data_IF_045174726922
#
_entry.id   IF_045174726922
#
_cell.length_a   1.000
_cell.length_b   1.000
_cell.length_c   1.000
_cell.angle_alpha   90.00
_cell.angle_beta   90.00
_cell.angle_gamma   90.00
#
_symmetry.space_group_name_H-M   'P 1'
#
loop_
_entity.id
_entity.type
_entity.pdbx_description
1 polymer ?
#
# COMPACT_ATOMS: atom_id res chain seq x y z
N UNK A 1 15.17 -8.13 20.39
CA UNK A 1 15.66 -7.04 19.97
C UNK A 1 17.07 -6.44 19.80
N UNK A 2 17.00 -6.17 18.22
CA UNK A 2 18.92 -5.70 18.11
C UNK A 2 19.54 -3.97 19.10
N UNK A 3 18.78 -3.20 19.80
CA UNK A 3 18.45 -2.56 20.23
C UNK A 3 19.23 -2.70 21.40
N UNK A 4 18.74 -3.92 22.50
CA UNK A 4 19.12 -4.14 23.27
C UNK A 4 20.94 -4.84 23.16
N UNK A 5 20.52 -6.13 22.55
CA UNK A 5 22.39 -6.72 21.83
C UNK A 5 23.07 -5.44 21.75
N UNK A 6 23.13 -4.29 20.99
CA UNK A 6 23.98 -3.85 20.40
C UNK A 6 24.53 -2.63 21.23
N UNK A 7 23.16 -1.88 22.09
CA UNK A 7 23.53 -0.91 22.76
C UNK A 7 23.17 0.70 21.86
N UNK A 8 23.83 0.38 20.81
CA UNK A 8 23.79 1.80 20.50
C UNK A 8 23.12 3.04 19.68
N UNK A 9 21.84 2.15 19.69
CA UNK A 9 20.81 2.82 19.14
C UNK A 9 19.64 2.79 20.06
N UNK A 10 18.29 3.33 19.75
CA UNK A 10 17.03 3.36 20.46
C UNK A 10 16.30 3.00 19.46
N UNK A 11 15.20 2.44 19.92
CA UNK A 11 13.95 1.88 18.92
C UNK A 11 13.09 2.35 19.35
N UNK A 12 11.47 3.14 19.26
CA UNK A 12 10.47 3.15 19.62
C UNK A 12 9.42 2.73 18.65
N UNK A 13 8.71 2.09 19.13
CA UNK A 13 7.39 1.88 17.84
C UNK A 13 6.56 3.11 17.87
N UNK A 14 6.09 3.95 16.82
CA UNK A 14 5.50 4.96 16.23
C UNK A 14 4.69 5.15 15.04
N UNK A 15 4.52 3.97 14.76
CA UNK A 15 3.64 3.77 13.55
C UNK A 15 4.25 4.50 12.36
N UNK A 16 3.58 4.82 11.44
CA UNK A 16 3.67 5.61 9.96
C UNK A 16 3.06 6.68 9.99
N UNK A 17 3.55 7.45 10.02
CA UNK A 17 2.88 9.13 10.44
C UNK A 17 1.80 9.23 8.91
N UNK A 18 2.54 8.76 7.85
CA UNK A 18 1.57 8.83 6.67
C UNK A 18 0.40 8.56 6.07
N UNK A 19 0.21 7.82 7.23
CA UNK A 19 -0.85 6.93 7.19
C UNK A 19 -2.32 7.37 7.96
N UNK A 20 -1.74 8.31 9.12
CA UNK A 20 -2.42 9.21 10.03
C UNK A 20 -3.57 9.48 10.02
N UNK A 21 -3.62 10.43 8.69
CA UNK A 21 -5.11 10.17 7.65
C UNK A 21 -5.83 9.55 7.16
N UNK A 22 -5.64 8.28 7.31
CA UNK A 22 -6.63 6.66 6.76
C UNK A 22 -7.79 6.93 7.91
N UNK A 23 -7.31 7.32 9.50
CA UNK A 23 -7.49 6.79 10.77
C UNK A 23 -8.59 7.81 11.38
N UNK A 24 -8.46 9.20 10.41
CA UNK A 24 -9.07 10.37 10.76
C UNK A 24 -10.18 10.91 9.77
N UNK A 25 -11.44 11.02 10.33
CA UNK A 25 -12.68 11.88 9.41
C UNK A 25 -11.88 12.60 8.35
N UNK A 26 -12.64 12.57 7.23
CA UNK A 26 -12.33 12.89 5.73
C UNK A 26 -13.53 13.41 5.54
N UNK A 27 -13.77 15.08 5.56
CA UNK A 27 -14.46 16.30 5.21
C UNK A 27 -15.85 15.76 4.12
N UNK A 28 -14.23 16.03 3.14
CA UNK A 28 -14.89 15.94 1.18
C UNK A 28 -13.85 14.74 0.93
N UNK A 29 -14.54 13.81 0.30
CA UNK A 29 -13.54 12.81 -0.42
C UNK A 29 -14.30 12.91 -2.07
N UNK A 30 -13.53 13.23 -2.83
CA UNK A 30 -13.97 13.46 -4.18
C UNK A 30 -14.38 12.57 -5.05
N UNK A 31 -13.79 10.97 -4.55
CA UNK A 31 -14.06 9.70 -5.24
C UNK A 31 -15.70 9.06 -4.62
N UNK A 32 -15.80 9.30 -2.97
CA UNK A 32 -17.08 8.73 -3.05
C UNK A 32 -18.25 9.72 -3.55
N UNK A 33 -19.39 8.76 -3.92
CA UNK A 33 -20.46 9.97 -4.78
C UNK A 33 -21.92 9.12 -3.55
N UNK A 34 -22.33 10.05 -3.29
CA UNK A 34 -23.53 10.02 -2.05
C UNK A 34 -24.41 9.46 -3.15
N UNK A 35 -24.77 9.33 -4.30
CA UNK A 35 -25.73 8.71 -5.26
C UNK A 35 -25.64 7.80 -5.98
N UNK A 36 -24.48 7.26 -5.81
CA UNK A 36 -24.23 5.96 -6.73
C UNK A 36 -23.84 5.10 -5.36
N UNK A 37 -24.37 4.00 -5.51
CA UNK A 37 -24.72 3.01 -4.38
C UNK A 37 -23.76 1.67 -4.45
N UNK A 38 -23.73 1.78 -6.01
CA UNK A 38 -22.21 0.54 -6.13
C UNK A 38 -20.98 0.21 -5.88
N UNK A 39 -20.35 -0.77 -5.65
CA UNK A 39 -19.51 -1.14 -4.63
C UNK A 39 -18.25 -0.60 -5.91
N UNK A 40 -17.26 0.23 -4.84
CA UNK A 40 -15.47 1.20 -5.92
C UNK A 40 -14.46 -0.12 -5.82
N UNK A 41 -14.61 -0.49 -7.32
CA UNK A 41 -12.84 -1.56 -7.24
C UNK A 41 -11.65 -0.19 -7.59
N UNK A 42 -10.94 -1.04 -6.56
CA UNK A 42 -9.36 0.30 -6.81
C UNK A 42 -8.44 -0.86 -7.55
N UNK A 43 -8.66 -0.80 -8.92
CA UNK A 43 -7.07 -1.21 -9.75
C UNK A 43 -5.53 -0.63 -9.32
N UNK A 44 -4.71 -0.89 -8.86
CA UNK A 44 -3.32 -0.53 -8.62
C UNK A 44 -2.44 -1.71 -9.39
N UNK A 45 -1.12 -1.52 -10.07
CA UNK A 45 -0.42 -2.00 -10.44
C UNK A 45 1.28 -1.79 -10.06
N UNK A 46 1.99 -2.45 -10.43
CA UNK A 46 3.64 -2.08 -10.08
C UNK A 46 3.83 -1.70 -11.42
N UNK A 47 5.06 -1.11 -11.93
CA UNK A 47 5.03 -0.65 -12.98
C UNK A 47 6.28 -1.85 -13.67
N UNK A 48 6.86 -2.75 -12.79
CA UNK A 48 7.78 -3.71 -12.99
C UNK A 48 7.37 -4.72 -13.98
N UNK A 49 7.62 -4.78 -15.22
CA UNK A 49 6.70 -5.52 -16.21
C UNK A 49 6.77 -7.04 -16.19
N UNK A 50 7.54 -7.40 -15.44
CA UNK A 50 7.75 -9.65 -14.75
C UNK A 50 6.31 -9.36 -13.61
N UNK A 51 6.05 -8.33 -13.17
CA UNK A 51 5.09 -8.40 -11.88
C UNK A 51 3.79 -7.93 -12.51
N UNK A 52 3.84 -6.96 -13.23
CA UNK A 52 2.49 -5.75 -13.30
C UNK A 52 1.44 -6.55 -14.08
N UNK A 53 0.15 -6.21 -13.15
CA UNK A 53 -0.96 -6.95 -13.87
C UNK A 53 -1.71 -6.54 -14.54
N UNK A 54 -1.67 -5.09 -15.15
CA UNK A 54 -2.14 -4.24 -15.58
C UNK A 54 -2.61 -4.09 -17.08
N UNK A 55 -1.00 -4.66 -17.87
CA UNK A 55 -1.24 -4.93 -18.99
C UNK A 55 -2.21 -6.30 -19.52
N UNK A 56 -2.21 -7.64 -18.34
CA UNK A 56 -2.65 -8.61 -18.53
C UNK A 56 -4.40 -8.75 -18.90
N UNK A 57 -4.42 -7.72 -17.29
CA UNK A 57 -6.04 -7.95 -16.81
C UNK A 57 -7.07 -6.84 -17.69
N UNK A 58 -6.57 -5.27 -18.61
CA UNK A 58 -6.79 -4.61 -19.39
C UNK A 58 -8.30 -5.53 -19.75
N UNK A 59 -8.26 -6.42 -20.86
CA UNK A 59 -9.38 -6.16 -21.47
C UNK A 59 -10.94 -6.88 -20.58
N UNK A 60 -9.80 -7.27 -19.62
CA UNK A 60 -11.00 -8.08 -18.33
C UNK A 60 -12.15 -6.77 -17.55
N UNK A 61 -10.67 -6.14 -17.40
CA UNK A 61 -11.45 -4.49 -16.50
C UNK A 61 -11.84 -3.93 -17.59
N UNK A 62 -11.65 -3.73 -18.23
CA UNK A 62 -12.51 -3.41 -19.84
C UNK A 62 -14.27 -3.70 -19.55
N UNK A 63 -14.30 -5.20 -20.03
CA UNK A 63 -15.29 -5.31 -19.80
C UNK A 63 -16.04 -5.71 -18.48
N UNK A 64 -15.69 -4.99 -17.38
CA UNK A 64 -16.12 -5.32 -15.90
C UNK A 64 -16.48 -3.89 -15.97
N UNK A 65 -15.87 -2.95 -16.04
CA UNK A 65 -16.06 -1.62 -16.05
C UNK A 65 -17.24 -1.19 -17.25
N UNK A 66 -18.00 -1.71 -18.17
CA UNK A 66 -19.07 -1.48 -19.32
C UNK A 66 -20.12 -2.20 -19.02
N UNK A 67 -20.10 -3.45 -17.94
CA UNK A 67 -21.16 -4.00 -17.32
C UNK A 67 -22.11 -2.93 -16.33
N UNK A 68 -20.74 -1.77 -15.90
CA UNK A 68 -21.89 -1.09 -14.70
C UNK A 68 -21.74 -1.42 -13.15
N UNK A 69 -21.97 -2.92 -12.98
CA UNK A 69 -21.82 -3.52 -12.50
C UNK A 69 -21.18 -2.55 -10.69
N UNK A 70 -19.75 -2.47 -11.14
CA UNK A 70 -18.91 -1.38 -10.21
C UNK A 70 -18.19 -0.30 -10.71
N UNK A 71 -18.35 0.86 -9.69
CA UNK A 71 -17.53 1.68 -10.30
C UNK A 71 -15.96 1.02 -9.82
N UNK A 72 -14.95 1.92 -10.96
CA UNK A 72 -13.55 1.82 -11.21
C UNK A 72 -12.81 2.89 -10.93
N UNK A 73 -11.72 2.99 -9.84
CA UNK A 73 -10.80 3.75 -9.82
C UNK A 73 -9.77 3.12 -10.51
N UNK A 74 -8.81 3.91 -11.10
CA UNK A 74 -7.15 3.40 -11.62
C UNK A 74 -6.51 3.99 -11.28
N UNK A 75 -5.82 3.57 -10.60
CA UNK A 75 -4.60 4.18 -10.02
C UNK A 75 -3.24 3.12 -10.18
N UNK A 76 -2.21 3.93 -11.33
CA UNK A 76 -0.55 3.27 -11.59
C UNK A 76 0.49 4.39 -10.79
N UNK A 77 1.33 3.55 -10.48
CA UNK A 77 2.60 4.65 -10.35
C UNK A 77 2.99 5.16 -11.24
N UNK A 78 3.65 6.09 -10.95
CA UNK A 78 4.52 7.10 -12.13
C UNK A 78 5.40 7.02 -13.19
N UNK A 79 5.96 5.55 -12.82
CA UNK A 79 6.25 5.09 -13.50
C UNK A 79 6.21 3.70 -14.25
N UNK A 80 5.30 3.71 -14.35
CA UNK A 80 4.31 3.09 -15.41
C UNK A 80 4.33 3.39 -16.83
N UNK A 81 4.45 2.21 -17.09
CA UNK A 81 4.54 2.42 -18.96
C UNK A 81 3.52 3.51 -19.88
N UNK A 82 4.01 4.69 -20.22
CA UNK A 82 2.91 5.41 -20.44
C UNK A 82 1.98 4.65 -21.36
N UNK A 83 2.39 3.95 -22.21
CA UNK A 83 1.11 2.87 -23.14
C UNK A 83 0.12 2.38 -22.49
N UNK A 84 0.67 2.10 -21.14
CA UNK A 84 -0.19 1.53 -20.56
C UNK A 84 -1.54 2.31 -19.99
N UNK A 85 -0.79 3.63 -19.39
CA UNK A 85 -1.69 4.70 -18.62
C UNK A 85 -2.23 4.98 -20.33
N UNK A 86 -2.16 4.91 -20.91
CA UNK A 86 -2.83 5.97 -22.48
C UNK A 86 -3.97 4.99 -22.76
N UNK A 87 -3.96 3.18 -22.89
CA UNK A 87 -4.94 2.27 -22.85
C UNK A 87 -5.81 2.43 -21.77
N UNK A 88 -5.55 2.62 -20.59
CA UNK A 88 -6.88 3.24 -19.27
C UNK A 88 -7.19 4.07 -19.76
N UNK A 89 -6.26 5.25 -20.00
CA UNK A 89 -7.19 6.36 -20.20
C UNK A 89 -8.19 6.38 -21.17
N UNK A 90 -8.12 5.48 -22.21
CA UNK A 90 -8.76 5.73 -23.03
C UNK A 90 -10.07 5.07 -22.70
N UNK A 91 -10.24 4.51 -21.60
CA UNK A 91 -11.60 3.35 -21.51
C UNK A 91 -12.18 4.27 -20.34
N UNK A 92 -11.91 5.55 -20.16
CA UNK A 92 -12.72 6.02 -19.15
C UNK A 92 -14.30 6.39 -19.27
N UNK A 93 -14.73 6.27 -18.35
CA UNK A 93 -16.63 6.11 -18.52
C UNK A 93 -17.31 6.62 -17.67
N UNK A 94 -18.53 6.74 -17.26
CA UNK A 94 -18.82 7.26 -16.12
C UNK A 94 -19.29 5.87 -14.97
N UNK A 95 -18.41 4.56 -15.31
CA UNK A 95 -18.12 3.75 -14.29
C UNK A 95 -16.24 3.67 -14.14
N UNK A 96 -15.93 3.72 -14.92
CA UNK A 96 -14.42 4.22 -14.70
C UNK A 96 -13.29 5.27 -15.00
N UNK A 97 -12.88 5.60 -14.08
CA UNK A 97 -12.05 6.83 -13.63
C UNK A 97 -10.64 6.25 -13.80
N UNK A 98 -9.70 6.78 -14.71
CA UNK A 98 -8.22 6.70 -14.47
C UNK A 98 -7.54 8.23 -13.40
N UNK A 99 -7.03 7.86 -12.49
CA UNK A 99 -6.72 8.87 -11.19
C UNK A 99 -5.29 9.26 -11.60
N UNK A 100 -4.79 10.25 -11.96
CA UNK A 100 -3.70 10.95 -10.83
C UNK A 100 -3.45 11.68 -10.42
N UNK A 101 -2.66 10.92 -9.06
CA UNK A 101 -2.59 11.59 -8.24
C UNK A 101 -1.23 11.69 -6.95
N UNK A 102 -1.01 12.35 -6.42
CA UNK A 102 0.24 12.43 -5.59
C UNK A 102 -0.06 11.69 -4.27
N UNK A 103 -1.73 12.28 -3.70
CA UNK A 103 -2.11 11.44 -2.85
C UNK A 103 -3.28 10.67 -2.83
N UNK A 104 -2.72 9.40 -2.94
CA UNK A 104 -3.49 8.11 -2.86
C UNK A 104 -4.43 8.15 -1.70
N UNK A 105 -4.38 8.57 -0.60
CA UNK A 105 -5.22 8.18 0.80
C UNK A 105 -6.92 8.24 0.24
N UNK A 106 -7.10 9.37 -0.44
CA UNK A 106 -8.64 9.26 -0.73
C UNK A 106 -9.33 8.41 -1.86
N UNK A 107 -8.18 8.12 -2.29
CA UNK A 107 -8.55 6.48 -3.10
C UNK A 107 -8.95 5.37 -2.48
N UNK A 108 -8.10 5.55 -1.51
CA UNK A 108 -8.06 4.06 -0.78
C UNK A 108 -8.92 4.06 0.46
N UNK A 109 -9.28 5.06 0.27
CA UNK A 109 -11.06 5.48 1.49
C UNK A 109 -11.72 4.69 0.24
N UNK A 110 -12.21 5.34 -0.65
CA UNK A 110 -13.20 5.56 -1.35
C UNK A 110 -13.53 4.10 -2.03
N UNK A 111 -12.25 3.31 -2.16
CA UNK A 111 -12.73 1.93 -2.76
C UNK A 111 -13.02 0.85 -1.30
N UNK A 112 -13.82 -0.08 -1.50
CA UNK A 112 -14.32 -0.88 -0.90
C UNK A 112 -13.61 -2.14 -1.21
N UNK A 113 -12.82 -2.71 -2.06
CA UNK A 113 -12.33 -3.84 -2.73
C UNK A 113 -10.98 -3.30 -3.87
N UNK A 114 -9.53 -3.67 -3.81
CA UNK A 114 -8.69 -3.29 -4.75
C UNK A 114 -8.18 -4.84 -5.23
N UNK A 115 -8.04 -4.57 -6.54
CA UNK A 115 -7.27 -5.27 -7.52
C UNK A 115 -5.80 -4.89 -7.68
N UNK A 116 -4.94 -5.86 -7.33
CA UNK A 116 -3.60 -5.57 -7.69
C UNK A 116 -2.39 -6.53 -8.43
N UNK A 117 -1.58 -6.47 -7.74
CA UNK A 117 -0.48 -7.42 -8.14
C UNK A 117 0.63 -7.75 -6.93
N UNK A 118 1.75 -7.39 -6.60
CA UNK A 118 2.55 -7.19 -5.36
C UNK A 118 2.79 -5.60 -4.83
N UNK A 119 1.93 -4.89 -5.12
CA UNK A 119 1.73 -3.16 -4.95
C UNK A 119 2.04 -3.02 -3.85
N UNK A 120 3.16 -2.13 -3.43
CA UNK A 120 3.41 -1.88 -1.74
C UNK A 120 1.77 -1.19 -1.13
N UNK A 121 0.99 -0.54 -2.58
CA UNK A 121 -0.18 0.07 -2.01
C UNK A 121 -1.42 -0.88 -1.03
N UNK A 122 -1.28 -2.57 -1.81
CA UNK A 122 -1.74 -3.38 -1.16
C UNK A 122 -2.15 -3.24 0.42
N UNK A 123 -0.92 -3.00 0.77
CA UNK A 123 -0.46 -2.92 2.52
C UNK A 123 -1.15 -2.06 3.41
N UNK A 124 -1.20 -0.62 2.81
CA UNK A 124 -2.07 0.38 2.95
C UNK A 124 -3.57 0.42 3.08
N UNK A 125 -4.32 -0.53 1.71
CA UNK A 125 -5.18 -0.85 1.85
C UNK A 125 -5.67 -1.68 2.93
N UNK A 126 -5.01 -2.84 3.25
CA UNK A 126 -5.12 -3.98 4.00
C UNK A 126 -5.35 -3.02 5.93
N UNK A 127 -4.79 -2.09 5.66
CA UNK A 127 -4.95 -1.43 7.36
C UNK A 127 -5.82 -0.74 7.57
N UNK A 128 -6.91 -0.47 6.94
CA UNK A 128 -8.12 0.15 6.53
C UNK A 128 -9.44 -1.27 6.84
N UNK A 129 -9.14 -2.30 6.52
CA UNK A 129 -9.87 -3.80 7.20
C UNK A 129 -10.33 -3.78 5.91
N UNK A 130 -10.12 -3.59 4.76
CA UNK A 130 -10.41 -3.82 2.97
C UNK A 130 -9.56 -5.14 2.69
N UNK A 131 -10.63 -6.00 1.99
CA UNK A 131 -10.12 -6.89 1.52
C UNK A 131 -9.58 -6.45 -0.16
N UNK A 132 -8.53 -7.47 -0.48
CA UNK A 132 -7.64 -7.57 -1.70
C UNK A 132 -7.46 -8.66 -2.36
N UNK A 133 -7.95 -8.31 -3.73
CA UNK A 133 -7.64 -9.30 -4.51
C UNK A 133 -6.55 -8.55 -5.27
N UNK A 134 -5.85 -9.78 -5.53
CA UNK A 134 -4.07 -10.03 -6.16
C UNK A 134 -3.82 -11.11 -7.30
N UNK A 135 -3.85 -10.77 -8.54
CA UNK A 135 -3.37 -11.28 -9.44
C UNK A 135 -1.67 -11.88 -9.53
N UNK A 136 -1.59 -13.00 -9.63
CA UNK A 136 -0.11 -13.57 -9.30
C UNK A 136 0.60 -12.80 -8.52
N UNK A 137 0.36 -12.79 -7.13
CA UNK A 137 1.06 -12.15 -6.02
C UNK A 137 2.52 -12.86 -5.75
N UNK A 138 3.83 -12.40 -5.71
CA UNK A 138 4.75 -13.06 -5.38
C UNK A 138 4.91 -13.91 -3.88
N UNK A 139 3.93 -13.30 -3.18
CA UNK A 139 4.09 -14.07 -1.88
C UNK A 139 2.92 -13.96 -0.69
N UNK A 140 1.86 -14.48 -1.78
CA UNK A 140 0.41 -14.75 -0.96
C UNK A 140 0.33 -15.31 0.62
N UNK A 141 -0.31 -14.23 1.07
CA UNK A 141 -0.59 -14.66 2.22
C UNK A 141 -2.16 -15.24 2.78
N UNK A 142 -2.52 -15.39 3.97
CA UNK A 142 -4.22 -15.96 3.87
C UNK A 142 -5.15 -14.71 4.22
N UNK A 143 -4.09 -13.40 4.09
CA UNK A 143 -5.05 -12.03 4.32
C UNK A 143 -5.52 -11.02 2.34
N UNK A 144 -5.27 -12.80 1.78
CA UNK A 144 -5.33 -11.80 0.48
C UNK A 144 -6.43 -13.15 -0.42
N UNK A 145 -6.47 -12.50 -1.75
CA UNK A 145 -7.83 -13.46 -2.19
C UNK A 145 -6.50 -13.59 -3.82
N UNK A 146 -5.48 -14.06 -3.89
CA UNK A 146 -4.79 -14.46 -4.71
C UNK A 146 -5.41 -15.13 -5.78
N UNK A 147 -5.23 -15.02 -6.99
CA UNK A 147 -5.49 -15.23 -8.59
C UNK A 147 -4.27 -16.00 -9.49
N UNK A 148 -4.77 -16.29 -10.44
CA UNK A 148 -3.79 -16.54 -11.61
C UNK A 148 -4.19 -16.26 -13.05
N UNK A 149 -5.25 -16.55 -13.26
CA UNK A 149 -6.11 -16.63 -14.42
C UNK A 149 -7.05 -15.20 -14.17
N UNK A 150 -7.05 -14.31 -15.36
CA UNK A 150 -8.00 -13.61 -15.63
C UNK A 150 -9.55 -14.30 -15.71
N UNK A 151 -9.80 -14.73 -16.04
CA UNK A 151 -11.32 -15.79 -16.03
C UNK A 151 -11.62 -15.31 -14.39
N UNK A 152 -10.97 -15.49 -13.73
CA UNK A 152 -11.36 -15.78 -12.41
C UNK A 152 -11.64 -13.94 -11.26
N UNK A 153 -11.13 -13.14 -12.29
CA UNK A 153 -10.90 -11.48 -11.46
C UNK A 153 -12.35 -11.24 -11.05
N UNK A 154 -13.79 -11.55 -11.67
CA UNK A 154 -15.17 -10.95 -11.01
C UNK A 154 -15.09 -12.07 -10.24
N UNK A 155 -15.27 -13.50 -10.23
CA UNK A 155 -15.48 -14.03 -8.84
C UNK A 155 -14.87 -13.83 -7.72
N UNK A 156 -13.39 -13.66 -7.94
CA UNK A 156 -12.98 -12.76 -6.75
C UNK A 156 -13.22 -11.89 -5.96
N UNK A 157 -13.40 -10.43 -7.19
CA UNK A 157 -13.77 -9.51 -6.53
C UNK A 157 -15.01 -9.64 -6.05
N UNK A 158 -16.32 -10.41 -6.29
CA UNK A 158 -17.55 -10.79 -5.79
C UNK A 158 -17.12 -11.61 -4.22
N UNK A 159 -16.06 -12.23 -4.69
CA UNK A 159 -16.28 -13.03 -3.39
C UNK A 159 -15.17 -12.30 -2.29
N UNK A 160 -14.56 -11.38 -2.20
CA UNK A 160 -13.96 -9.99 -2.05
C UNK A 160 -14.76 -8.96 -1.06
N UNK A 161 -16.00 -8.89 -2.23
CA UNK A 161 -17.30 -7.17 -1.37
C UNK A 161 -17.58 -8.53 -0.76
N UNK A 162 -18.05 -9.95 -0.52
CA UNK A 162 -18.90 -10.49 0.06
C UNK A 162 -18.35 -10.53 1.76
N UNK A 163 -16.76 -10.14 1.93
CA UNK A 163 -16.12 -9.85 3.08
C UNK A 163 -16.49 -11.37 3.85
N UNK A 164 -15.43 -12.32 3.45
CA UNK A 164 -15.59 -13.86 4.37
C UNK A 164 -14.96 -13.57 5.39
N UNK A 165 -15.50 -13.96 6.46
CA UNK A 165 -14.54 -14.08 7.61
C UNK A 165 -13.41 -14.52 8.13
N UNK A 166 -12.97 -15.69 7.27
CA UNK A 166 -11.36 -16.15 7.30
C UNK A 166 -10.69 -15.53 7.10
N UNK A 167 -11.42 -14.46 5.61
CA UNK A 167 -10.33 -13.68 5.17
C UNK A 167 -9.98 -12.52 5.44
N UNK A 168 -11.36 -11.34 6.22
CA UNK A 168 -10.96 -10.41 7.53
C UNK A 168 -10.40 -10.59 8.50
N UNK A 169 -10.39 -12.16 9.41
CA UNK A 169 -9.80 -12.19 10.52
C UNK A 169 -8.44 -12.08 10.18
N UNK A 170 -7.94 -13.08 8.83
CA UNK A 170 -6.62 -12.48 8.66
C UNK A 170 -5.82 -11.76 8.20
N UNK A 171 -7.05 -10.34 7.89
CA UNK A 171 -6.60 -9.04 7.17
C UNK A 171 -6.51 -8.60 9.04
N UNK A 172 -7.37 -8.51 9.86
CA UNK A 172 -7.32 -7.97 10.95
C UNK A 172 -5.87 -8.60 11.55
N UNK A 173 -5.73 -9.95 11.70
CA UNK A 173 -4.31 -10.08 12.34
C UNK A 173 -2.82 -9.59 11.55
N UNK A 174 -2.84 -9.84 10.35
CA UNK A 174 -2.11 -9.04 9.49
C UNK A 174 -1.98 -7.25 9.42
N UNK A 175 -2.64 -6.65 10.02
CA UNK A 175 -2.93 -5.38 10.31
C UNK A 175 -2.08 -5.13 11.34
N UNK A 176 -2.65 -5.80 12.75
CA UNK A 176 -2.31 -5.88 14.11
C UNK A 176 -0.17 -6.02 13.97
N UNK A 177 -0.35 -7.14 13.14
CA UNK A 177 1.29 -7.20 13.27
C UNK A 177 2.32 -6.17 12.29
N UNK A 178 1.99 -5.21 11.71
CA UNK A 178 2.53 -4.17 10.47
C UNK A 178 1.97 -3.34 11.13
N UNK A 179 0.73 -2.85 11.80
CA UNK A 179 0.67 -1.63 11.99
C UNK A 179 -1.09 -1.86 12.88
N UNK A 180 -0.08 -1.86 14.36
CA UNK A 180 -1.19 -1.92 15.68
C UNK A 180 -2.05 -0.48 16.02
N UNK A 181 -1.30 0.54 15.27
CA UNK A 181 -1.74 1.42 15.48
C UNK A 181 -2.82 2.09 14.25
N UNK A 182 -4.34 2.33 15.23
CA UNK A 182 -5.50 2.94 14.27
C UNK A 182 -6.26 4.49 14.51
N UNK A 183 -4.85 5.03 15.42
CA UNK A 183 -5.98 6.27 16.45
C UNK A 183 -5.30 7.61 15.36
N UNK A 184 -4.58 8.10 14.18
CA UNK A 184 -3.72 8.67 13.61
C UNK A 184 -3.27 9.74 14.37
N UNK A 185 -2.50 9.15 15.12
CA UNK A 185 -1.51 9.99 16.16
C UNK A 185 0.15 9.63 15.73
N UNK A 186 0.52 8.23 14.94
CA UNK A 186 1.54 8.08 14.32
C UNK A 186 2.69 8.99 14.13
N UNK A 187 2.25 10.57 13.55
CA UNK A 187 2.80 11.28 14.10
C UNK A 187 3.15 12.73 15.32
N UNK A 188 2.24 12.05 16.02
CA UNK A 188 2.57 12.78 17.07
C UNK A 188 3.60 11.77 18.14
N UNK A 189 3.30 10.51 17.95
CA UNK A 189 4.32 9.64 18.75
C UNK A 189 5.65 9.38 18.09
N UNK A 190 6.07 10.33 16.77
CA UNK A 190 7.45 10.60 16.68
C UNK A 190 7.77 11.64 17.29
N UNK A 191 7.43 12.56 17.41
CA UNK A 191 7.78 13.96 18.18
C UNK A 191 7.86 13.67 19.58
N UNK A 192 7.27 13.19 20.23
CA UNK A 192 6.96 12.48 21.45
C UNK A 192 8.21 11.37 21.75
N UNK A 193 8.84 10.92 20.78
CA UNK A 193 9.64 9.86 20.69
C UNK A 193 11.68 10.67 20.86
N UNK A 194 10.85 11.48 19.94
CA UNK A 194 12.25 12.65 19.24
C UNK A 194 12.49 13.32 20.37
N UNK A 195 11.67 14.08 21.13
CA UNK A 195 11.39 14.97 22.47
C UNK A 195 12.41 14.17 23.27
N UNK A 196 11.56 13.31 23.49
CA UNK A 196 12.27 12.04 24.73
C UNK A 196 13.83 11.68 24.59
N UNK A 197 14.38 11.54 23.34
CA UNK A 197 15.62 11.11 23.15
C UNK A 197 16.28 12.16 23.28
N UNK A 198 15.82 13.76 22.99
CA UNK A 198 16.41 14.89 23.26
C UNK A 198 16.72 15.00 24.64
N UNK A 199 15.95 15.18 25.48
CA UNK A 199 15.73 15.41 26.52
C UNK A 199 16.21 14.02 27.87
N UNK A 200 16.35 12.78 27.02
CA UNK A 200 17.30 11.78 27.89
C UNK A 200 18.69 11.68 27.55
N UNK A 201 19.11 12.10 26.53
CA UNK A 201 20.36 12.59 25.81
C UNK A 201 20.88 11.26 25.44
N UNK A 202 22.02 11.41 24.95
CA UNK A 202 22.53 9.72 24.23
C UNK A 202 24.08 9.53 25.01
N UNK A 203 23.94 9.46 26.67
CA UNK A 203 24.57 9.50 27.31
C UNK A 203 24.45 7.96 27.83
N UNK A 204 23.27 7.32 27.73
CA UNK A 204 23.29 5.58 27.76
C UNK A 204 23.13 4.64 26.94
N UNK A 205 23.96 5.25 25.84
CA UNK A 205 23.78 4.35 24.63
C UNK A 205 25.66 4.20 24.31
N UNK A 206 25.76 3.18 24.12
CA UNK A 206 26.92 2.80 23.77
C UNK A 206 27.77 3.66 21.77
N UNK A 207 29.01 3.80 22.28
CA UNK A 207 29.56 4.32 21.10
C UNK A 207 29.19 3.46 19.50
N UNK A 208 28.30 3.92 18.39
CA UNK A 208 28.75 3.59 17.58
C UNK A 208 29.69 2.28 16.67
N UNK A 209 30.08 1.42 16.37
CA UNK A 209 31.09 0.43 16.13
C UNK A 209 31.78 1.46 14.65
N UNK A 210 33.37 1.56 14.73
CA UNK A 210 33.80 2.09 14.24
C UNK A 210 33.52 1.73 12.56
N UNK A 211 33.77 0.16 12.20
CA UNK A 211 32.92 -0.23 11.43
C UNK A 211 34.08 -0.27 9.68
N UNK A 212 35.37 -0.30 10.45
CA UNK A 212 36.74 0.44 9.08
C UNK A 212 36.59 -0.64 7.86
N UNK A 213 36.49 -1.68 7.78
CA UNK A 213 36.57 -2.56 7.07
C UNK A 213 35.42 -2.55 5.95
N UNK A 214 34.04 -2.25 6.61
CA UNK A 214 32.73 -2.09 5.97
C UNK A 214 33.31 -0.35 5.15
N UNK A 215 33.78 0.38 5.67
CA UNK A 215 33.77 1.71 5.30
C UNK A 215 34.69 1.34 4.17
N UNK A 216 36.08 0.90 4.37
CA UNK A 216 36.42 0.96 3.03
C UNK A 216 36.19 0.20 2.17
N UNK A 217 35.93 -1.42 2.40
CA UNK A 217 34.62 -1.97 0.89
C UNK A 217 34.15 -1.14 0.02
N UNK A 218 32.98 -0.75 1.08
CA UNK A 218 32.15 0.55 0.43
C UNK A 218 32.73 2.00 -0.30
N UNK A 219 34.14 2.32 0.09
CA UNK A 219 34.79 3.45 -0.50
C UNK A 219 35.19 3.20 -1.86
N UNK A 220 36.02 1.98 -1.82
CA UNK A 220 36.22 1.27 -2.91
C UNK A 220 35.49 0.59 -4.00
N UNK A 221 34.48 0.11 -3.61
CA UNK A 221 33.24 -0.23 -4.11
C UNK A 221 32.47 1.33 -5.02
N UNK A 222 32.52 2.09 -4.83
CA UNK A 222 32.18 3.37 -4.91
C UNK A 222 33.05 4.09 -5.93
N UNK A 223 34.19 3.92 -5.42
CA UNK A 223 35.30 4.35 -6.12
C UNK A 223 35.22 6.35 -5.33
N UNK A 224 35.09 5.95 -4.43
CA UNK A 224 34.68 7.40 -3.22
C UNK A 224 35.23 7.51 -2.29
N UNK A 225 36.84 8.19 -2.75
CA UNK A 225 37.48 8.02 -1.22
C UNK A 225 37.48 9.78 -0.47
N UNK A 226 36.83 10.62 -1.11
CA UNK A 226 36.63 12.06 -0.50
C UNK A 226 37.13 12.80 -1.19
N UNK A 227 37.06 13.98 -1.32
CA UNK A 227 38.14 15.05 -1.32
C UNK A 227 38.70 15.15 -0.08
#
# INVERSE_FOLDING_TARGET
MLAKRHGFFKVVETGWPNLDPLFLPEEKNPYISVEDSRPTVLLCSTFSEKLSCAPIVFDTVKALANSGKWRWLVQFHPKMDPAVVEKYKSIQSSNLQFVETDNVLPLLKAADVMLCDTSSMLIMFLLQGKPVVTFRNQSPGKHLIDITKVSDIEGAIERALAKPSDTMSAIDNFCNLVHPYKDGNSSQRVLEATDLMIKSGLKRLKPKPLNLVRKFKLRKKLNYWGR
#
